data_IF_745194235028
#
_entry.id   IF_745194235028
#
_cell.length_a   1.000
_cell.length_b   1.000
_cell.length_c   1.000
_cell.angle_alpha   90.00
_cell.angle_beta   90.00
_cell.angle_gamma   90.00
#
_symmetry.space_group_name_H-M   'P 1'
#
loop_
_entity.id
_entity.type
_entity.pdbx_description
1 polymer ?
#
# COMPACT_ATOMS: atom_id res chain seq x y z
N UNK A 1 22.70 13.56 -6.93
CA UNK A 1 21.42 13.27 -5.66
C UNK A 1 21.15 14.51 -5.39
N UNK A 2 19.98 14.97 -5.99
CA UNK A 2 19.42 16.70 -5.29
C UNK A 2 19.44 16.62 -3.62
N UNK A 3 20.00 17.70 -2.80
CA UNK A 3 19.21 17.96 -1.87
C UNK A 3 17.75 19.11 -1.74
N UNK A 4 17.21 18.69 -1.13
CA UNK A 4 15.85 19.66 -0.92
C UNK A 4 15.90 20.11 0.22
N UNK A 5 15.38 21.11 1.11
CA UNK A 5 14.87 21.58 2.28
C UNK A 5 13.23 21.17 2.12
N UNK A 6 12.52 20.70 2.82
CA UNK A 6 11.11 20.91 3.38
C UNK A 6 10.46 20.53 4.21
N UNK A 7 9.54 20.50 4.77
CA UNK A 7 8.98 21.06 5.87
C UNK A 7 8.19 19.35 5.98
N UNK A 8 8.14 18.38 7.17
CA UNK A 8 8.00 17.14 6.75
C UNK A 8 7.15 17.07 8.77
N UNK A 9 6.32 16.70 9.02
CA UNK A 9 5.59 16.21 10.21
C UNK A 9 6.80 15.42 10.92
N UNK A 10 7.43 15.68 12.13
CA UNK A 10 7.95 15.31 12.65
C UNK A 10 7.70 13.68 13.54
N UNK A 11 6.31 13.79 13.97
CA UNK A 11 5.68 12.91 14.38
C UNK A 11 5.44 11.67 13.70
N UNK A 12 5.20 12.03 12.19
CA UNK A 12 5.34 11.19 11.13
C UNK A 12 6.53 10.03 10.75
N UNK A 13 7.38 10.79 10.65
CA UNK A 13 8.59 10.40 10.62
C UNK A 13 9.26 9.72 11.72
N UNK A 14 9.12 9.70 13.01
CA UNK A 14 9.28 9.13 13.96
C UNK A 14 8.44 7.64 14.01
N UNK A 15 7.51 7.72 13.73
CA UNK A 15 6.61 6.41 13.21
C UNK A 15 7.08 5.59 12.19
N UNK A 16 7.68 6.42 11.32
CA UNK A 16 8.25 5.50 9.91
C UNK A 16 9.68 4.70 9.84
N UNK A 17 10.18 5.79 10.67
CA UNK A 17 11.03 5.64 11.28
C UNK A 17 11.44 4.10 12.27
N UNK A 18 10.68 3.84 13.52
CA UNK A 18 10.52 2.75 14.06
C UNK A 18 9.48 1.64 12.91
N UNK A 19 8.65 2.12 12.65
CA UNK A 19 8.12 0.78 11.44
C UNK A 19 9.34 0.21 10.61
N UNK A 20 10.22 0.90 9.82
CA UNK A 20 11.07 0.47 8.72
C UNK A 20 12.46 0.58 9.42
N UNK A 21 13.02 0.67 10.57
CA UNK A 21 14.12 0.29 11.10
C UNK A 21 15.31 1.80 10.96
N UNK A 22 14.33 2.30 10.07
CA UNK A 22 15.32 3.62 9.47
C UNK A 22 16.15 4.65 10.36
N UNK A 23 17.64 5.03 10.46
CA UNK A 23 18.45 5.60 11.00
C UNK A 23 18.34 7.19 11.08
N UNK A 24 17.73 7.77 9.98
CA UNK A 24 17.60 8.88 9.47
C UNK A 24 16.52 8.97 8.94
N UNK A 25 16.24 10.75 9.19
CA UNK A 25 14.96 11.45 8.66
C UNK A 25 15.05 11.04 6.74
N UNK A 26 16.22 11.36 6.37
CA UNK A 26 16.59 11.10 5.16
C UNK A 26 16.16 9.66 4.57
N UNK A 27 16.42 8.31 5.24
CA UNK A 27 16.93 7.21 4.85
C UNK A 27 15.43 6.63 5.25
N UNK A 28 14.18 7.29 6.15
CA UNK A 28 12.84 6.97 6.43
C UNK A 28 12.53 7.68 5.03
N UNK A 29 12.20 9.02 4.38
CA UNK A 29 11.68 9.56 2.99
C UNK A 29 12.15 8.61 1.87
N UNK A 30 13.31 8.05 1.88
CA UNK A 30 13.94 7.15 0.99
C UNK A 30 12.83 5.98 0.78
N UNK A 31 12.83 5.17 1.54
CA UNK A 31 12.26 4.34 2.07
C UNK A 31 10.97 4.23 1.57
N UNK A 32 10.02 5.14 1.68
CA UNK A 32 9.09 5.57 1.83
C UNK A 32 8.86 5.90 0.23
N UNK A 33 9.36 6.84 -0.36
CA UNK A 33 9.95 6.93 -1.76
C UNK A 33 10.11 5.69 -2.79
N UNK A 34 10.77 4.82 -2.59
CA UNK A 34 10.28 3.67 -3.01
C UNK A 34 9.80 3.00 -2.79
N UNK A 35 9.27 2.55 -1.49
CA UNK A 35 7.82 1.62 -1.62
C UNK A 35 6.82 2.49 -2.19
N UNK A 36 6.67 3.71 -2.28
CA UNK A 36 5.60 4.27 -3.12
C UNK A 36 5.58 3.68 -4.39
N UNK A 37 6.58 3.83 -5.22
CA UNK A 37 7.23 3.46 -6.74
C UNK A 37 6.65 2.42 -6.62
N UNK A 38 6.99 1.46 -5.82
CA UNK A 38 6.72 -0.13 -5.84
C UNK A 38 5.62 -0.66 -6.01
N UNK A 39 4.63 -0.23 -4.78
CA UNK A 39 3.26 -0.14 -4.62
C UNK A 39 2.39 0.24 -5.98
N UNK A 40 2.79 1.50 -6.46
CA UNK A 40 1.87 1.89 -7.49
C UNK A 40 2.45 1.64 -8.64
N UNK A 41 3.66 1.07 -9.03
CA UNK A 41 3.41 -0.12 -9.94
C UNK A 41 2.76 -0.87 -10.05
N UNK A 42 2.37 -2.01 -8.98
CA UNK A 42 1.98 -3.08 -8.83
C UNK A 42 0.60 -3.00 -9.07
N UNK A 43 -0.27 -1.86 -8.39
CA UNK A 43 -1.52 -1.43 -8.13
C UNK A 43 -1.72 -1.09 -9.73
N UNK A 44 -1.45 0.03 -10.90
CA UNK A 44 -1.37 -0.39 -11.83
C UNK A 44 -1.18 -1.36 -12.78
N UNK A 45 -0.59 -2.18 -12.74
CA UNK A 45 -0.62 -3.81 -13.02
C UNK A 45 -1.79 -3.89 -12.27
N UNK A 46 -2.10 -4.75 -11.78
CA UNK A 46 -3.40 -5.17 -11.18
C UNK A 46 -4.62 -4.35 -11.58
N UNK A 47 -4.54 -3.42 -12.00
CA UNK A 47 -5.74 -2.74 -12.21
C UNK A 47 -6.41 -2.66 -13.90
N UNK A 48 -5.13 -2.72 -14.25
CA UNK A 48 -5.16 -3.25 -15.95
C UNK A 48 -5.81 -4.60 -15.80
N UNK A 49 -5.93 -5.82 -15.11
CA UNK A 49 -6.15 -7.10 -15.27
C UNK A 49 -7.74 -7.09 -15.11
N UNK A 50 -7.84 -5.73 -14.45
CA UNK A 50 -9.60 -5.74 -13.74
C UNK A 50 -10.73 -5.97 -15.05
N UNK A 51 -11.42 -6.89 -14.92
CA UNK A 51 -12.27 -7.59 -15.92
C UNK A 51 -11.96 -8.34 -17.24
N UNK A 52 -10.36 -8.52 -16.95
CA UNK A 52 -10.12 -9.46 -17.67
C UNK A 52 -9.73 -10.84 -17.35
N UNK A 53 -9.80 -11.01 -16.04
CA UNK A 53 -9.98 -12.26 -15.41
C UNK A 53 -11.01 -12.70 -15.15
N UNK A 54 -11.07 -14.18 -15.78
CA UNK A 54 -12.03 -14.25 -15.31
C UNK A 54 -12.22 -15.43 -13.31
N UNK A 55 -13.24 -14.86 -12.87
CA UNK A 55 -13.79 -15.39 -11.39
C UNK A 55 -14.84 -16.70 -11.46
N UNK A 56 -14.17 -17.44 -10.83
CA UNK A 56 -15.08 -18.59 -10.77
C UNK A 56 -15.65 -18.93 -9.45
N UNK A 57 -16.57 -18.95 -9.44
CA UNK A 57 -17.61 -18.79 -7.81
C UNK A 57 -19.11 -18.13 -7.91
N UNK A 58 -19.56 -18.79 -6.92
CA UNK A 58 -21.14 -17.90 -6.68
C UNK A 58 -21.28 -17.25 -5.74
N UNK A 59 -21.45 -16.05 -6.05
CA UNK A 59 -21.38 -14.74 -5.05
C UNK A 59 -22.01 -14.85 -4.80
N UNK A 60 -23.50 -15.90 -5.15
CA UNK A 60 -24.88 -15.45 -4.12
C UNK A 60 -25.44 -17.05 -2.94
N UNK A 61 -24.48 -17.82 -3.73
CA UNK A 61 -24.28 -18.77 -2.35
C UNK A 61 -23.35 -18.30 -1.47
N UNK A 62 -22.22 -17.56 -1.44
CA UNK A 62 -21.46 -16.71 -0.49
C UNK A 62 -22.35 -15.59 0.38
N UNK A 63 -23.01 -14.94 0.04
CA UNK A 63 -24.14 -14.26 0.21
C UNK A 63 -25.10 -14.83 1.17
N UNK A 64 -25.75 -15.67 1.21
CA UNK A 64 -26.23 -16.24 1.18
C UNK A 64 -26.18 -17.57 3.04
N UNK A 65 -24.73 -17.78 2.72
CA UNK A 65 -24.26 -18.06 4.04
C UNK A 65 -23.93 -17.56 5.06
N UNK A 66 -23.63 -16.28 4.63
CA UNK A 66 -23.40 -15.23 5.76
C UNK A 66 -25.11 -14.97 6.41
N UNK A 67 -26.34 -14.63 5.92
CA UNK A 67 -27.22 -14.58 6.34
C UNK A 67 -27.96 -15.58 7.10
N UNK A 68 -27.67 -16.94 6.90
CA UNK A 68 -28.09 -18.29 7.40
C UNK A 68 -27.55 -18.18 8.52
N UNK A 69 -28.06 -17.17 10.10
CA UNK A 69 -27.85 -17.48 11.36
C UNK A 69 -29.58 -17.56 11.68
N UNK A 70 -29.98 -19.05 11.55
CA UNK A 70 -31.06 -18.96 12.29
C UNK A 70 -30.89 -20.57 12.88
#
# INVERSE_FOLDING_TARGET
>A
MGRTNIEIDEALVEKAKRLTGAKSKREAVDIALRRLVQKGSLYRALRRLRGKLAWKGDVDSWRSARTSKA
#
